data_IF_905986794270
#
_entry.id   IF_905986794270
#
_cell.length_a   1.000
_cell.length_b   1.000
_cell.length_c   1.000
_cell.angle_alpha   90.00
_cell.angle_beta   90.00
_cell.angle_gamma   90.00
#
_symmetry.space_group_name_H-M   'P 1'
#
loop_
_entity.id
_entity.type
_entity.pdbx_description
1 polymer ?
#
# COMPACT_ATOMS: atom_id res chain seq x y z
N UNK A 1 -22.45 -28.94 14.22
CA UNK A 1 -22.18 -27.13 14.69
C UNK A 1 -20.90 -26.86 13.62
N UNK A 2 -21.12 -26.07 12.73
CA UNK A 2 -20.17 -25.86 11.43
C UNK A 2 -20.23 -23.97 11.31
N UNK A 3 -19.09 -23.53 12.43
CA UNK A 3 -18.91 -21.79 12.12
C UNK A 3 -19.05 -21.61 11.01
N UNK A 4 -19.20 -20.53 10.22
CA UNK A 4 -18.62 -19.62 9.39
C UNK A 4 -18.15 -18.95 9.08
N UNK A 5 -17.37 -18.55 7.97
CA UNK A 5 -15.82 -18.25 7.94
C UNK A 5 -16.41 -16.83 7.95
N UNK A 6 -15.57 -15.94 9.20
CA UNK A 6 -15.96 -14.42 9.48
C UNK A 6 -15.02 -13.57 8.50
N UNK A 7 -15.86 -12.97 7.55
CA UNK A 7 -15.55 -11.83 6.66
C UNK A 7 -15.26 -10.87 7.27
N UNK A 8 -13.88 -10.44 7.05
CA UNK A 8 -13.47 -9.19 7.84
C UNK A 8 -13.87 -7.78 7.01
N UNK A 9 -14.55 -7.03 7.96
CA UNK A 9 -14.85 -5.97 7.73
C UNK A 9 -13.62 -4.92 7.47
N UNK A 10 -13.18 -4.39 6.49
CA UNK A 10 -12.13 -3.59 6.39
C UNK A 10 -12.91 -1.92 6.47
N UNK A 11 -12.87 -1.65 8.03
CA UNK A 11 -13.00 -0.28 8.45
C UNK A 11 -11.86 0.46 7.64
N UNK A 12 -12.78 1.09 7.21
CA UNK A 12 -11.68 2.86 6.67
C UNK A 12 -11.23 3.40 7.91
N UNK A 13 -9.95 3.30 8.37
CA UNK A 13 -9.08 3.59 8.51
C UNK A 13 -9.44 5.63 8.40
N UNK A 14 -10.03 6.30 9.04
CA UNK A 14 -10.51 7.64 8.89
C UNK A 14 -9.26 8.27 9.31
N UNK A 15 -8.55 8.91 8.08
CA UNK A 15 -7.98 10.14 8.56
C UNK A 15 -7.75 10.79 7.22
N UNK A 16 -8.71 10.35 5.93
CA UNK A 16 -8.22 11.39 4.68
C UNK A 16 -9.44 12.78 4.87
N UNK A 17 -8.81 14.05 4.70
CA UNK A 17 -9.80 14.66 4.55
C UNK A 17 -9.86 14.98 2.69
N UNK A 18 -11.20 14.24 2.23
CA UNK A 18 -11.60 14.23 1.30
C UNK A 18 -11.71 15.91 0.45
N UNK A 19 -10.33 16.53 0.02
CA UNK A 19 -10.83 17.45 -0.73
C UNK A 19 -10.70 17.40 -2.38
N UNK A 20 -11.47 17.37 -2.95
CA UNK A 20 -11.46 17.22 -4.75
C UNK A 20 -10.92 18.79 -4.76
N UNK A 21 -9.51 18.88 -5.37
CA UNK A 21 -9.07 20.43 -5.81
C UNK A 21 -8.49 19.71 -6.80
N UNK A 22 -8.86 20.22 -8.09
CA UNK A 22 -8.22 19.93 -9.12
C UNK A 22 -7.07 21.37 -8.83
N UNK A 23 -6.14 21.07 -8.74
CA UNK A 23 -5.12 22.36 -8.71
C UNK A 23 -3.57 21.60 -9.09
N UNK A 24 -3.11 22.77 -9.86
CA UNK A 24 -1.51 22.72 -10.20
C UNK A 24 -0.60 21.70 -9.44
N UNK A 25 -0.02 20.80 -9.89
CA UNK A 25 1.08 20.21 -9.72
C UNK A 25 2.15 20.83 -9.52
N UNK A 26 2.87 21.16 -8.07
CA UNK A 26 4.11 22.03 -7.52
C UNK A 26 5.25 21.30 -8.10
N UNK A 27 6.22 21.46 -8.93
CA UNK A 27 7.40 20.53 -9.29
C UNK A 27 8.06 21.19 -8.04
N UNK A 28 7.87 20.24 -6.91
CA UNK A 28 9.14 20.17 -5.91
C UNK A 28 10.02 19.44 -6.16
N UNK A 29 11.36 19.97 -5.69
CA UNK A 29 12.66 19.14 -5.74
C UNK A 29 12.78 17.85 -6.22
N UNK A 30 12.95 17.13 -7.20
CA UNK A 30 12.52 15.79 -7.53
C UNK A 30 13.32 14.43 -6.61
N UNK A 31 14.17 15.63 -6.26
CA UNK A 31 15.17 14.60 -5.02
C UNK A 31 14.71 14.41 -3.82
N UNK A 32 14.51 14.72 -3.28
CA UNK A 32 14.08 15.08 -2.02
C UNK A 32 12.81 14.31 -1.46
N UNK A 33 11.77 13.94 -2.80
CA UNK A 33 10.63 13.62 -2.90
C UNK A 33 10.66 12.43 -2.61
N UNK A 34 11.54 11.67 -3.58
CA UNK A 34 12.14 10.37 -3.96
C UNK A 34 12.43 9.63 -2.75
N UNK A 35 12.94 10.46 -2.22
CA UNK A 35 14.24 9.77 -0.66
C UNK A 35 12.63 9.52 0.44
N UNK A 36 12.23 10.19 0.55
CA UNK A 36 10.99 10.37 1.41
C UNK A 36 9.65 9.13 0.47
N UNK A 37 9.66 8.99 -0.69
CA UNK A 37 8.51 8.02 -0.94
C UNK A 37 9.44 6.27 -1.28
N UNK A 38 10.93 6.55 -1.47
CA UNK A 38 11.68 5.20 -0.90
C UNK A 38 11.43 4.82 0.39
N UNK A 39 11.83 6.20 1.44
CA UNK A 39 11.05 5.41 2.91
C UNK A 39 10.39 4.64 2.94
N UNK A 40 9.21 6.08 2.88
CA UNK A 40 8.27 5.36 3.24
C UNK A 40 7.52 4.28 2.36
N UNK A 41 7.67 3.39 1.01
CA UNK A 41 7.25 2.17 0.49
C UNK A 41 7.87 1.00 1.79
N UNK A 42 9.61 1.38 2.17
CA UNK A 42 10.60 0.22 2.56
C UNK A 42 9.19 0.16 4.53
N UNK A 43 9.00 1.57 4.47
CA UNK A 43 8.15 1.70 6.23
C UNK A 43 6.76 0.78 5.71
N UNK A 44 6.42 1.02 4.75
CA UNK A 44 4.64 -0.13 4.29
C UNK A 44 4.79 -1.52 3.93
N UNK A 45 6.35 -1.85 3.75
CA UNK A 45 6.34 -3.31 3.45
C UNK A 45 6.74 -3.84 4.51
N UNK A 46 7.32 -2.92 5.55
CA UNK A 46 8.04 -3.42 6.77
C UNK A 46 6.73 -3.87 7.89
N UNK A 47 5.82 -2.89 7.50
CA UNK A 47 4.52 -3.12 8.46
C UNK A 47 3.90 -4.67 8.13
N UNK A 48 3.08 -4.40 6.38
CA UNK A 48 2.91 -5.41 5.86
C UNK A 48 3.14 -6.98 6.74
N UNK A 49 4.43 -7.01 6.11
CA UNK A 49 5.42 -8.43 7.21
C UNK A 49 4.67 -7.81 8.48
N UNK A 50 5.01 -7.23 9.55
CA UNK A 50 4.68 -7.33 10.96
C UNK A 50 3.33 -7.59 11.20
N UNK A 51 2.29 -7.34 10.18
CA UNK A 51 0.61 -7.49 10.21
C UNK A 51 0.37 -8.82 10.08
N UNK A 52 1.03 -9.94 9.34
CA UNK A 52 1.46 -11.18 9.15
C UNK A 52 0.52 -10.68 7.86
N UNK A 53 0.32 -10.14 6.48
CA UNK A 53 -0.23 -10.01 5.94
C UNK A 53 -0.04 -11.36 4.78
N UNK A 54 -0.66 -12.22 4.94
CA UNK A 54 -0.39 -13.37 3.87
C UNK A 54 -0.90 -13.47 2.38
N UNK A 55 -1.16 -11.98 1.95
CA UNK A 55 -1.47 -12.12 0.36
C UNK A 55 -0.17 -11.44 -0.42
N UNK A 56 -0.58 -12.19 -1.90
CA UNK A 56 0.59 -11.22 -2.40
C UNK A 56 -0.15 -9.54 -3.16
N UNK A 57 1.23 -9.58 -2.69
CA UNK A 57 1.13 -7.92 -2.99
C UNK A 57 3.01 -7.21 -4.27
N UNK A 58 2.66 -6.50 -4.66
CA UNK A 58 4.19 -5.72 -4.77
C UNK A 58 3.79 -4.30 -4.76
N UNK A 59 5.47 -3.97 -4.33
CA UNK A 59 5.84 -2.60 -4.14
C UNK A 59 6.02 -1.69 -5.06
N UNK A 60 6.01 -0.29 -5.05
CA UNK A 60 6.29 -0.01 -5.87
C UNK A 60 6.49 2.06 -5.66
N UNK A 61 7.13 2.39 -6.01
CA UNK A 61 7.28 3.82 -5.72
C UNK A 61 6.04 4.71 -6.23
N UNK A 62 5.19 5.32 -5.24
CA UNK A 62 4.09 5.55 -5.40
C UNK A 62 3.85 7.28 -4.86
N UNK A 63 3.50 8.69 -5.99
CA UNK A 63 3.46 9.63 -5.09
C UNK A 63 2.44 9.91 -4.65
N UNK A 64 1.17 8.74 -4.38
CA UNK A 64 0.07 9.02 -3.72
C UNK A 64 -0.24 8.07 -2.17
N UNK A 65 0.80 8.05 -1.87
CA UNK A 65 1.15 7.38 -0.97
C UNK A 65 0.85 5.75 -0.40
N UNK A 66 0.26 5.36 -2.05
CA UNK A 66 0.04 3.21 -2.14
C UNK A 66 1.21 2.76 -2.24
N UNK A 67 1.63 2.53 -1.62
CA UNK A 67 2.90 1.82 -1.85
C UNK A 67 3.14 0.06 -1.99
N UNK A 68 1.80 -0.38 -1.40
CA UNK A 68 1.33 -1.54 -1.61
C UNK A 68 0.19 -1.45 -2.31
N UNK A 69 0.52 -2.86 -3.33
CA UNK A 69 -0.84 -2.87 -4.40
C UNK A 69 -0.96 -4.41 -4.16
N UNK A 70 -2.28 -5.14 -4.03
CA UNK A 70 -2.53 -6.42 -4.16
C UNK A 70 -2.39 -7.07 -5.55
N UNK A 71 -1.89 -8.12 -5.62
CA UNK A 71 -1.62 -8.67 -7.24
C UNK A 71 -2.18 -10.20 -7.03
N UNK A 72 -2.70 -10.72 -8.37
CA UNK A 72 -2.58 -12.10 -8.74
C UNK A 72 -1.36 -12.51 -8.74
N UNK A 73 -0.78 -13.39 -7.72
CA UNK A 73 0.60 -14.57 -8.03
C UNK A 73 1.05 -14.38 -9.44
N UNK A 74 2.08 -14.33 -9.52
CA UNK A 74 2.36 -15.00 -10.75
C UNK A 74 3.19 -16.62 -10.79
N UNK A 75 3.35 -17.36 -11.58
CA UNK A 75 4.19 -18.52 -11.32
C UNK A 75 5.35 -18.51 -10.65
N UNK A 76 6.20 -17.66 -10.46
CA UNK A 76 7.50 -17.61 -9.75
C UNK A 76 7.23 -17.05 -8.02
N UNK A 77 6.29 -16.57 -7.97
CA UNK A 77 5.36 -16.57 -6.91
C UNK A 77 5.44 -17.45 -6.19
N UNK A 78 4.43 -18.43 -7.05
CA UNK A 78 4.19 -19.76 -6.28
C UNK A 78 5.54 -21.43 -6.14
N UNK A 79 6.28 -20.86 -6.69
CA UNK A 79 7.44 -21.76 -6.64
C UNK A 79 8.61 -22.07 -5.96
N UNK A 80 9.01 -20.85 -5.45
CA UNK A 80 10.10 -20.72 -4.42
C UNK A 80 11.22 -20.91 -5.34
#
# INVERSE_FOLDING_TARGET
>A
MTSAPKKRKLEPSGNAPSRVVVDKIPETPIIGLDLKVQQAKKFAVTQAQQEGCLGNYRSFDSPFGNYLVPVIPTHADLIG
#
